data_IF_197253980262
#
_entry.id   IF_197253980262
#
_cell.length_a   1.000
_cell.length_b   1.000
_cell.length_c   1.000
_cell.angle_alpha   90.00
_cell.angle_beta   90.00
_cell.angle_gamma   90.00
#
_symmetry.space_group_name_H-M   'P 1'
#
loop_
_entity.id
_entity.type
_entity.pdbx_description
1 polymer ?
#
# COMPACT_ATOMS: atom_id res chain seq x y z
N UNK A 1 14.40 5.34 4.46
CA UNK A 1 15.27 6.25 4.26
C UNK A 1 16.86 6.49 4.64
N UNK A 2 16.67 7.45 5.59
CA UNK A 2 17.65 7.98 6.10
C UNK A 2 19.19 7.15 6.47
N UNK A 3 18.69 6.19 7.22
CA UNK A 3 19.69 5.03 6.74
C UNK A 3 20.64 4.70 5.91
N UNK A 4 19.59 4.65 4.61
CA UNK A 4 20.40 4.25 3.49
C UNK A 4 21.32 5.49 2.57
N UNK A 5 21.13 6.58 2.77
CA UNK A 5 21.88 8.13 2.32
C UNK A 5 23.19 7.77 3.70
N UNK A 6 22.83 7.43 4.80
CA UNK A 6 24.23 7.38 6.05
C UNK A 6 24.86 6.15 5.88
N UNK A 7 24.60 5.10 4.85
CA UNK A 7 25.27 4.10 4.25
C UNK A 7 26.05 4.50 2.87
N UNK A 8 25.27 5.34 1.99
CA UNK A 8 26.24 5.80 0.66
C UNK A 8 26.79 7.06 1.07
N UNK A 9 26.62 7.68 2.02
CA UNK A 9 27.38 8.61 2.63
C UNK A 9 28.53 8.21 3.06
N UNK A 10 28.75 7.25 3.77
CA UNK A 10 30.04 6.66 4.72
C UNK A 10 30.75 5.34 3.51
N UNK A 11 30.11 4.74 2.22
CA UNK A 11 30.91 4.14 1.29
C UNK A 11 31.29 5.39 0.38
N UNK A 12 30.66 6.73 -0.10
CA UNK A 12 31.64 7.72 -0.98
C UNK A 12 32.95 8.31 -0.13
N UNK A 13 33.11 8.57 1.11
CA UNK A 13 34.00 8.97 2.20
C UNK A 13 35.02 8.32 2.04
N UNK A 14 34.49 6.73 2.12
CA UNK A 14 36.12 5.39 2.40
C UNK A 14 36.38 5.44 1.17
N UNK A 15 35.80 5.75 0.11
CA UNK A 15 36.19 5.88 -1.36
C UNK A 15 37.46 6.79 -1.40
N UNK A 16 36.90 7.57 -1.44
CA UNK A 16 37.34 8.81 -1.42
C UNK A 16 38.75 9.24 -0.39
N UNK A 17 38.43 8.67 0.55
CA UNK A 17 40.03 8.76 1.59
C UNK A 17 40.76 7.44 1.15
N UNK A 18 40.12 6.31 0.56
CA UNK A 18 41.36 5.07 0.35
C UNK A 18 42.31 6.06 -0.81
N UNK A 19 41.33 6.39 -1.96
CA UNK A 19 41.86 7.04 -3.14
C UNK A 19 42.96 8.72 -2.49
N UNK A 20 42.85 8.87 -1.80
CA UNK A 20 43.85 9.34 -1.13
C UNK A 20 44.98 9.43 0.08
N UNK A 21 44.59 8.82 0.11
CA UNK A 21 45.63 7.89 0.85
C UNK A 21 46.57 6.78 0.18
N UNK A 22 45.88 5.96 -0.18
CA UNK A 22 46.78 5.17 -1.14
C UNK A 22 47.42 5.66 -2.52
N UNK A 23 46.73 6.69 -3.53
CA UNK A 23 47.18 7.00 -4.08
C UNK A 23 48.57 7.59 -4.39
N UNK A 24 49.13 8.23 -3.84
CA UNK A 24 50.32 8.73 -3.33
C UNK A 24 51.57 7.58 -2.69
N UNK A 25 50.98 6.51 -2.52
CA UNK A 25 51.87 5.53 -2.01
C UNK A 25 51.84 4.15 -3.42
N UNK A 26 51.25 4.14 -4.70
CA UNK A 26 51.35 3.29 -5.58
C UNK A 26 51.75 3.50 -6.76
N UNK A 27 51.82 5.14 -6.77
CA UNK A 27 52.34 5.71 -7.80
C UNK A 27 53.89 6.09 -7.65
N UNK A 28 54.70 4.66 -7.61
CA UNK A 28 56.41 5.16 -7.30
C UNK A 28 56.47 3.84 -8.42
N UNK A 29 57.69 4.63 -9.07
CA UNK A 29 58.08 4.02 -10.32
C UNK A 29 57.39 3.48 -11.96
N UNK A 30 57.17 4.03 -12.86
CA UNK A 30 56.75 2.93 -14.40
C UNK A 30 55.10 2.17 -14.04
N UNK A 31 54.28 3.00 -14.18
CA UNK A 31 53.40 2.78 -14.95
C UNK A 31 52.43 3.63 -15.33
N UNK A 32 52.56 3.91 -16.95
CA UNK A 32 51.13 4.17 -17.77
C UNK A 32 49.45 3.92 -17.78
N UNK A 33 49.68 2.52 -17.40
CA UNK A 33 48.36 1.94 -16.78
C UNK A 33 47.66 2.66 -16.05
N UNK A 34 47.59 3.65 -15.67
CA UNK A 34 46.20 4.12 -14.86
C UNK A 34 45.37 4.16 -15.47
N UNK A 35 44.49 3.20 -14.57
CA UNK A 35 43.25 2.96 -15.29
C UNK A 35 42.00 4.14 -15.66
N UNK A 36 42.31 4.30 -17.02
CA UNK A 36 41.45 5.49 -17.27
C UNK A 36 40.41 5.66 -17.21
N UNK A 37 39.72 7.30 -17.26
CA UNK A 37 38.53 7.47 -16.73
C UNK A 37 37.02 6.33 -17.69
N UNK A 38 37.82 6.25 -18.64
CA UNK A 38 36.87 5.61 -20.18
C UNK A 38 36.79 4.22 -19.75
N UNK A 39 37.95 3.42 -18.58
CA UNK A 39 37.98 2.04 -18.26
C UNK A 39 37.07 1.90 -17.19
N UNK A 40 36.52 3.43 -16.40
CA UNK A 40 35.56 2.93 -15.15
C UNK A 40 33.84 3.66 -15.98
N UNK A 41 34.04 4.22 -17.39
CA UNK A 41 32.92 4.65 -17.67
C UNK A 41 31.83 3.26 -17.78
N UNK A 42 32.54 2.34 -18.42
CA UNK A 42 31.39 1.05 -18.77
C UNK A 42 30.92 0.43 -17.28
N UNK A 43 31.44 0.42 -16.67
CA UNK A 43 30.88 -0.34 -15.38
C UNK A 43 29.83 1.05 -15.13
N UNK A 44 30.17 1.83 -14.48
CA UNK A 44 29.14 2.82 -14.17
C UNK A 44 27.88 3.12 -14.98
N UNK A 45 28.32 2.87 -16.39
CA UNK A 45 26.74 2.83 -17.12
C UNK A 45 25.84 1.80 -16.84
N UNK A 46 26.52 0.61 -16.74
CA UNK A 46 25.43 -0.75 -16.29
C UNK A 46 25.28 -0.84 -14.75
N UNK A 47 25.53 0.20 -13.97
CA UNK A 47 25.31 -0.20 -12.61
C UNK A 47 24.21 1.64 -13.03
N UNK A 48 23.96 2.33 -13.81
CA UNK A 48 23.10 3.69 -13.81
C UNK A 48 21.80 2.61 -14.21
N UNK A 49 22.19 1.94 -15.49
CA UNK A 49 20.96 1.27 -15.94
C UNK A 49 20.37 0.52 -15.45
N UNK A 50 20.72 -0.32 -14.24
CA UNK A 50 20.41 -1.53 -13.12
C UNK A 50 19.68 -0.12 -12.25
N UNK A 51 20.57 0.93 -12.22
CA UNK A 51 19.45 1.18 -10.91
C UNK A 51 18.31 2.59 -11.20
N UNK A 52 18.68 3.05 -12.36
CA UNK A 52 17.62 3.03 -13.42
C UNK A 52 16.19 2.38 -13.46
N UNK A 53 16.57 1.21 -13.59
CA UNK A 53 15.18 -0.15 -13.79
C UNK A 53 14.90 -0.23 -12.41
N UNK A 54 15.63 -0.11 -11.32
CA UNK A 54 15.09 -0.67 -9.99
C UNK A 54 14.77 0.94 -9.24
N UNK A 55 14.72 2.17 -9.49
CA UNK A 55 14.17 3.01 -9.94
C UNK A 55 12.44 3.34 -10.23
N UNK A 56 12.14 3.15 -11.77
CA UNK A 56 11.52 2.59 -12.43
C UNK A 56 10.62 1.61 -11.80
N UNK A 57 11.13 0.50 -11.41
CA UNK A 57 10.31 -0.85 -11.04
C UNK A 57 9.48 -0.28 -9.68
N UNK A 58 10.54 0.14 -8.86
CA UNK A 58 9.63 0.60 -7.51
C UNK A 58 8.53 1.58 -7.52
N UNK A 59 8.97 2.77 -8.29
CA UNK A 59 8.09 3.45 -8.54
C UNK A 59 6.77 3.21 -9.18
N UNK A 60 6.82 2.24 -10.56
CA UNK A 60 5.86 1.37 -10.41
C UNK A 60 4.76 0.78 -9.46
N UNK A 61 5.70 0.27 -8.86
CA UNK A 61 4.78 -0.95 -7.96
C UNK A 61 3.95 0.20 -6.71
N UNK A 62 4.58 1.72 -6.32
CA UNK A 62 3.95 2.68 -5.65
C UNK A 62 2.58 3.16 -6.23
N UNK A 63 2.83 3.17 -7.37
CA UNK A 63 1.90 4.02 -8.34
C UNK A 63 0.29 2.94 -8.42
N UNK A 64 0.34 1.75 -8.37
CA UNK A 64 -0.29 0.85 -8.50
C UNK A 64 -0.50 0.33 -7.20
N UNK A 65 0.06 0.47 -5.83
CA UNK A 65 -0.79 0.09 -4.76
C UNK A 65 -1.37 1.80 -4.65
N UNK A 66 -1.04 3.10 -5.00
CA UNK A 66 -1.83 4.26 -4.96
C UNK A 66 -3.16 3.71 -5.65
N UNK A 67 -3.07 3.44 -7.02
CA UNK A 67 -4.20 3.15 -7.83
C UNK A 67 -5.06 2.36 -7.08
N UNK A 68 -4.76 1.14 -6.74
CA UNK A 68 -5.55 0.14 -5.71
C UNK A 68 -5.80 0.85 -4.63
N UNK A 69 -5.05 1.16 -3.75
CA UNK A 69 -5.96 1.91 -2.39
C UNK A 69 -7.36 2.44 -3.18
N UNK A 70 -6.84 3.38 -3.50
CA UNK A 70 -7.85 4.27 -4.33
C UNK A 70 -8.97 3.68 -4.87
N UNK A 71 -9.24 2.60 -5.27
CA UNK A 71 -10.04 2.06 -6.60
C UNK A 71 -10.72 1.55 -5.54
N UNK A 72 -10.44 0.45 -4.20
CA UNK A 72 -10.85 -0.29 -3.02
C UNK A 72 -11.83 0.96 -2.74
N UNK A 73 -11.08 1.82 -2.23
CA UNK A 73 -12.03 3.21 -1.32
C UNK A 73 -13.12 3.52 -1.98
N UNK A 74 -13.12 3.87 -3.74
CA UNK A 74 -14.51 3.84 -4.24
C UNK A 74 -15.33 2.70 -4.21
N UNK A 75 -14.68 1.63 -4.29
CA UNK A 75 -15.61 0.26 -4.47
C UNK A 75 -16.41 0.20 -2.97
N UNK A 76 -16.09 0.78 -1.84
CA UNK A 76 -16.74 0.50 -0.65
C UNK A 76 -17.70 2.05 -0.80
N UNK A 77 -17.16 3.24 -1.37
CA UNK A 77 -18.01 3.86 -1.97
C UNK A 77 -19.57 3.86 -2.62
N UNK A 78 -18.82 3.05 -3.33
CA UNK A 78 -19.99 2.59 -4.53
C UNK A 78 -20.76 1.18 -3.83
N UNK A 79 -20.50 0.59 -2.86
CA UNK A 79 -21.15 -0.68 -2.20
C UNK A 79 -22.16 0.12 -1.21
N UNK A 80 -22.05 0.98 -0.36
CA UNK A 80 -22.79 2.51 0.52
C UNK A 80 -23.97 2.84 -0.63
N UNK A 81 -23.67 3.41 -1.53
CA UNK A 81 -24.18 4.06 -2.90
C UNK A 81 -25.76 3.41 -3.32
N UNK A 82 -24.78 1.90 -3.34
CA UNK A 82 -25.72 0.87 -4.01
C UNK A 82 -26.91 0.41 -3.35
N UNK A 83 -25.85 0.24 -1.96
CA UNK A 83 -26.86 -0.15 -0.88
C UNK A 83 -28.22 0.89 -0.65
N UNK A 84 -28.18 2.37 -1.00
CA UNK A 84 -29.63 3.14 -0.76
C UNK A 84 -30.95 2.53 -2.09
N UNK A 85 -30.69 1.57 -2.56
CA UNK A 85 -31.46 0.98 -3.13
C UNK A 85 -32.13 -0.41 -2.78
N UNK A 86 -31.63 -0.74 -1.34
CA UNK A 86 -32.10 -1.85 -0.25
C UNK A 86 -33.34 -1.52 0.69
N UNK A 87 -34.02 -2.10 0.91
CA UNK A 87 -34.60 -1.92 2.14
C UNK A 87 -33.65 -1.08 3.36
N UNK A 88 -34.28 -0.22 4.16
CA UNK A 88 -33.77 0.91 5.29
C UNK A 88 -32.79 -0.18 6.20
N UNK A 89 -33.24 -1.86 6.42
CA UNK A 89 -32.34 -2.61 7.28
C UNK A 89 -31.67 -3.20 6.82
N UNK A 90 -31.17 -3.40 5.59
CA UNK A 90 -30.01 -4.11 4.75
C UNK A 90 -29.09 -2.80 4.53
N UNK A 91 -29.58 -1.75 3.95
CA UNK A 91 -28.77 -0.40 3.73
C UNK A 91 -28.31 -0.12 5.33
N UNK A 92 -28.41 0.24 6.28
CA UNK A 92 -28.09 0.01 7.95
C UNK A 92 -27.18 -0.65 7.67
N UNK A 93 -27.57 -1.89 7.81
CA UNK A 93 -26.15 -3.20 7.93
C UNK A 93 -25.36 -2.75 7.03
N UNK A 94 -25.31 -2.70 6.23
CA UNK A 94 -24.08 -2.47 4.77
C UNK A 94 -23.41 -1.24 5.16
N UNK A 95 -23.91 -0.34 5.56
CA UNK A 95 -23.34 0.74 5.95
C UNK A 95 -22.79 0.72 7.26
N UNK A 96 -22.73 0.19 8.11
CA UNK A 96 -22.29 -0.04 9.11
C UNK A 96 -21.03 -0.89 9.04
N UNK A 97 -21.52 -2.27 8.37
CA UNK A 97 -19.89 -3.25 8.12
C UNK A 97 -18.75 -1.85 6.89
N UNK A 98 -19.50 -1.13 6.34
CA UNK A 98 -18.38 -0.18 5.32
C UNK A 98 -17.66 -0.07 5.87
N UNK A 99 -18.07 1.07 7.24
CA UNK A 99 -17.92 1.77 8.57
C UNK A 99 -16.64 0.55 9.12
N UNK A 100 -16.93 -0.25 9.81
CA UNK A 100 -16.63 -0.90 10.36
C UNK A 100 -14.85 -1.89 9.39
N UNK A 101 -15.84 -2.37 8.30
CA UNK A 101 -14.67 -2.50 7.28
C UNK A 101 -13.60 -1.71 7.03
N UNK A 102 -13.77 -0.28 6.75
CA UNK A 102 -12.25 0.42 6.31
C UNK A 102 -11.49 0.78 7.89
N UNK A 103 -12.56 0.69 9.22
CA UNK A 103 -11.37 0.35 10.24
C UNK A 103 -10.43 -0.92 10.54
N UNK A 104 -10.80 -1.59 9.99
CA UNK A 104 -10.20 -2.54 9.90
C UNK A 104 -9.04 -3.05 9.50
N UNK A 105 -9.21 -2.63 7.98
CA UNK A 105 -8.37 -2.37 7.05
C UNK A 105 -7.21 -1.11 7.47
N UNK A 106 -7.59 0.13 8.00
CA UNK A 106 -6.82 1.38 8.57
C UNK A 106 -5.89 0.67 9.72
N UNK A 107 -6.54 0.28 10.68
CA UNK A 107 -6.20 0.07 11.77
C UNK A 107 -5.26 -1.63 12.39
N UNK A 108 -5.38 -2.36 11.20
CA UNK A 108 -5.20 -3.91 10.91
C UNK A 108 -4.75 -4.42 10.20
N UNK A 109 -4.87 -3.66 8.84
CA UNK A 109 -3.88 -4.14 7.65
C UNK A 109 -3.20 -3.49 7.43
N UNK A 110 -3.06 -2.29 7.22
CA UNK A 110 -2.11 -1.11 7.26
C UNK A 110 -0.71 -1.58 8.04
N UNK A 111 -0.66 -1.42 9.00
CA UNK A 111 -0.01 -2.54 10.28
C UNK A 111 0.90 -3.51 9.81
N UNK A 112 0.00 -4.71 9.65
CA UNK A 112 0.45 -5.99 8.99
C UNK A 112 1.13 -5.31 7.70
N UNK A 113 0.56 -4.73 6.79
CA UNK A 113 1.57 -4.81 5.55
C UNK A 113 2.88 -3.71 5.62
N UNK A 114 2.77 -3.40 6.51
CA UNK A 114 4.48 -2.90 7.10
C UNK A 114 5.49 -3.95 7.53
N UNK A 115 4.73 -4.89 7.82
CA UNK A 115 5.52 -6.26 8.31
C UNK A 115 5.40 -7.29 7.47
N UNK A 116 5.18 -7.00 6.67
CA UNK A 116 4.78 -7.93 4.55
C UNK A 116 3.57 -8.97 4.67
N UNK A 117 2.52 -8.48 6.01
CA UNK A 117 1.57 -9.36 6.26
C UNK A 117 0.31 -9.09 5.89
N UNK A 118 -0.49 -9.71 5.46
CA UNK A 118 -2.26 -9.41 5.34
C UNK A 118 -2.87 -9.54 6.73
N UNK A 119 -3.81 -8.71 6.92
CA UNK A 119 -4.98 -9.38 8.16
C UNK A 119 -5.84 -9.60 7.54
N UNK A 120 -6.55 -10.88 8.37
CA UNK A 120 -7.97 -11.47 8.15
C UNK A 120 -9.01 -10.46 8.90
N UNK A 121 -8.91 -9.65 9.54
CA UNK A 121 -9.79 -8.47 9.73
C UNK A 121 -11.22 -8.04 9.14
N UNK A 122 -10.35 -7.22 7.84
CA UNK A 122 -11.25 -6.71 6.67
C UNK A 122 -11.93 -8.08 5.89
N UNK A 123 -11.84 -9.38 6.15
CA UNK A 123 -12.38 -10.35 5.51
C UNK A 123 -13.36 -10.91 6.40
N UNK A 124 -13.65 -10.72 7.30
CA UNK A 124 -14.58 -10.96 8.31
C UNK A 124 -15.89 -10.11 7.94
N UNK A 125 -16.02 -8.74 8.10
CA UNK A 125 -17.01 -7.90 7.50
C UNK A 125 -16.75 -8.55 5.83
N UNK A 126 -15.99 -8.57 4.91
CA UNK A 126 -16.83 -8.84 3.50
C UNK A 126 -17.45 -10.22 3.85
N UNK A 127 -17.55 -10.92 4.97
CA UNK A 127 -18.36 -12.24 4.63
C UNK A 127 -19.94 -11.62 5.10
N UNK A 128 -20.10 -10.46 6.47
CA UNK A 128 -21.10 -10.16 6.51
C UNK A 128 -21.77 -9.33 5.65
N UNK A 129 -21.51 -8.53 4.50
CA UNK A 129 -21.68 -8.20 3.25
C UNK A 129 -22.56 -9.18 2.63
N UNK A 130 -21.67 -9.89 2.61
CA UNK A 130 -22.58 -11.13 1.28
C UNK A 130 -23.36 -12.23 2.30
N UNK A 131 -23.59 -11.81 4.24
CA UNK A 131 -24.94 -12.33 4.36
C UNK A 131 -26.04 -11.55 3.91
N UNK A 132 -25.81 -10.16 3.82
CA UNK A 132 -27.21 -9.05 4.15
C UNK A 132 -27.56 -9.14 2.20
N UNK A 133 -26.15 -9.12 1.09
CA UNK A 133 -26.44 -9.37 0.12
C UNK A 133 -27.74 -10.55 -0.20
N UNK A 134 -27.50 -11.74 0.56
CA UNK A 134 -28.54 -13.28 0.35
C UNK A 134 -30.31 -12.58 0.70
N UNK A 135 -30.50 -11.63 1.55
CA UNK A 135 -31.95 -10.97 1.97
C UNK A 135 -31.98 -10.34 0.99
N UNK A 136 -31.53 -9.69 -0.19
CA UNK A 136 -31.82 -9.06 -1.86
C UNK A 136 -31.65 -9.51 -2.71
N UNK A 137 -31.38 -10.95 -2.46
CA UNK A 137 -31.68 -11.86 -3.44
C UNK A 137 -32.40 -11.81 -4.32
N UNK A 138 -32.14 -11.85 -6.06
CA UNK A 138 -33.75 -11.67 -6.85
C UNK A 138 -33.93 -10.58 -6.83
N UNK A 139 -33.63 -9.39 -6.27
CA UNK A 139 -33.66 -7.87 -6.64
C UNK A 139 -32.99 -7.50 -7.43
N UNK A 140 -32.93 -5.84 -8.08
CA UNK A 140 -32.44 -5.22 -9.13
C UNK A 140 -31.24 -4.74 -8.11
N UNK A 141 -31.26 -4.29 -6.66
CA UNK A 141 -29.85 -3.98 -6.37
C UNK A 141 -28.75 -5.00 -5.71
N UNK A 142 -29.56 -6.57 -6.17
CA UNK A 142 -28.23 -7.25 -5.55
C UNK A 142 -26.96 -7.34 -6.72
N UNK A 143 -27.38 -7.32 -7.68
CA UNK A 143 -26.33 -7.57 -8.99
C UNK A 143 -25.60 -6.10 -8.79
N UNK A 144 -25.77 -5.04 -8.66
CA UNK A 144 -24.88 -3.53 -7.96
C UNK A 144 -24.05 -4.00 -6.89
N UNK A 145 -24.57 -4.41 -5.81
CA UNK A 145 -23.97 -4.51 -4.68
C UNK A 145 -23.00 -6.10 -4.61
N UNK A 146 -23.41 -7.08 -5.73
CA UNK A 146 -22.00 -8.00 -6.08
C UNK A 146 -20.68 -8.02 -6.63
N UNK A 147 -21.53 -6.86 -7.91
CA UNK A 147 -20.69 -6.08 -8.46
C UNK A 147 -19.41 -5.11 -7.95
N UNK A 148 -19.94 -4.11 -6.72
CA UNK A 148 -19.45 -3.37 -5.75
C UNK A 148 -18.26 -3.89 -4.57
N UNK A 149 -18.63 -5.36 -4.37
CA UNK A 149 -17.68 -6.06 -3.26
C UNK A 149 -16.97 -6.97 -4.08
N UNK A 150 -17.19 -7.13 -5.35
CA UNK A 150 -16.29 -7.93 -6.20
C UNK A 150 -15.18 -6.94 -6.76
N UNK A 151 -15.44 -5.78 -6.83
CA UNK A 151 -14.43 -4.82 -7.20
C UNK A 151 -13.59 -4.39 -6.21
N UNK A 152 -14.04 -3.90 -5.05
CA UNK A 152 -13.46 -3.82 -4.22
C UNK A 152 -12.50 -4.74 -3.54
N UNK A 153 -12.93 -6.50 -4.00
CA UNK A 153 -12.03 -7.68 -3.19
C UNK A 153 -10.84 -7.74 -4.72
N UNK A 154 -11.37 -7.30 -5.39
CA UNK A 154 -9.62 -7.02 -6.71
C UNK A 154 -8.79 -6.16 -6.50
N UNK A 155 -9.36 -4.91 -5.97
CA UNK A 155 -8.84 -3.66 -5.58
C UNK A 155 -7.49 -4.26 -4.58
N UNK A 156 -8.24 -4.84 -3.50
CA UNK A 156 -7.88 -4.80 -1.88
C UNK A 156 -6.45 -6.51 -2.58
N UNK A 157 -7.20 -7.22 -3.40
CA UNK A 157 -6.01 -8.12 -3.99
C UNK A 157 -4.96 -7.38 -4.60
N UNK A 158 -5.30 -6.75 -5.63
CA UNK A 158 -3.84 -5.84 -6.18
C UNK A 158 -3.19 -4.78 -5.23
N UNK A 159 -3.45 -4.14 -4.26
CA UNK A 159 -3.35 -3.87 -3.26
C UNK A 159 -2.16 -4.55 -2.14
N UNK A 160 -2.90 -5.34 -1.69
CA UNK A 160 -1.88 -6.42 -1.02
C UNK A 160 -0.93 -7.10 -2.20
N UNK A 161 -0.70 -6.94 -3.39
CA UNK A 161 0.00 -7.85 -3.84
C UNK A 161 1.38 -7.03 -3.98
N UNK A 162 0.85 -5.39 -4.28
CA UNK A 162 1.84 -4.18 -4.34
C UNK A 162 2.91 -4.39 -3.13
N UNK A 163 1.98 -4.22 -1.60
CA UNK A 163 2.38 -3.60 -0.51
C UNK A 163 3.75 -4.68 -0.26
N UNK A 164 3.69 -5.53 -1.02
CA UNK A 164 4.91 -6.50 -0.56
C UNK A 164 6.66 -5.70 -1.08
N UNK A 165 6.18 -4.95 -1.60
CA UNK A 165 7.28 -3.87 -2.18
C UNK A 165 7.75 -2.24 -1.35
N UNK A 166 6.20 -1.66 -0.86
CA UNK A 166 6.81 -0.78 -0.25
C UNK A 166 5.26 -0.46 0.54
N UNK A 167 5.89 0.51 2.22
CA UNK A 167 4.90 0.46 2.66
C UNK A 167 5.38 2.15 3.75
N UNK A 168 4.79 3.17 3.04
CA UNK A 168 4.53 4.26 3.57
C UNK A 168 4.05 5.34 3.04
N UNK A 169 2.30 5.46 3.00
CA UNK A 169 1.32 6.30 2.66
C UNK A 169 0.38 7.23 3.29
N UNK A 170 -0.14 6.71 3.89
CA UNK A 170 -1.70 6.76 4.21
C UNK A 170 -2.40 7.99 4.88
N UNK A 171 -1.13 8.63 5.47
CA UNK A 171 -1.96 9.62 7.32
C UNK A 171 -3.17 10.73 6.42
N UNK A 172 -3.32 10.68 5.54
CA UNK A 172 -4.04 11.87 5.06
C UNK A 172 -5.84 11.65 4.99
N UNK A 173 -6.34 10.12 4.27
CA UNK A 173 -7.52 9.99 4.31
C UNK A 173 -8.27 9.98 5.34
N UNK A 174 -7.93 9.50 6.61
CA UNK A 174 -8.55 9.01 7.88
C UNK A 174 -9.20 10.60 8.12
N UNK A 175 -8.72 11.54 7.87
CA UNK A 175 -9.37 12.45 8.54
C UNK A 175 -10.43 13.46 8.17
N UNK A 176 -11.07 13.12 6.74
CA UNK A 176 -12.73 13.87 6.30
C UNK A 176 -13.63 13.02 6.73
N UNK A 177 -13.93 11.78 7.06
CA UNK A 177 -14.65 10.84 6.84
C UNK A 177 -15.18 10.87 8.48
N UNK A 178 -14.29 11.76 9.40
CA UNK A 178 -14.38 11.07 10.88
C UNK A 178 -15.30 12.92 11.40
N UNK A 179 -15.67 13.60 9.94
CA UNK A 179 -16.40 14.82 10.39
C UNK A 179 -17.75 15.13 10.23
N UNK A 180 -17.90 13.75 9.85
CA UNK A 180 -19.54 13.99 9.65
C UNK A 180 -20.80 12.79 11.01
N UNK A 181 -19.62 11.84 11.04
CA UNK A 181 -20.60 10.52 11.22
C UNK A 181 -20.30 10.33 12.89
N UNK A 182 -21.13 10.31 13.74
CA UNK A 182 -20.91 9.91 14.85
C UNK A 182 -20.98 8.04 15.19
N UNK A 183 -19.75 7.64 16.04
CA UNK A 183 -19.00 6.27 16.41
C UNK A 183 -20.02 5.54 17.27
N UNK A 184 -21.21 5.49 17.50
CA UNK A 184 -21.98 5.58 18.81
C UNK A 184 -22.87 3.88 18.33
N UNK A 185 -23.28 3.75 16.97
CA UNK A 185 -24.33 2.42 17.13
C UNK A 185 -23.87 1.70 16.24
N UNK A 186 -22.22 1.39 16.00
CA UNK A 186 -21.41 0.23 15.43
C UNK A 186 -20.76 -0.62 15.69
N UNK A 187 -21.50 -2.02 14.99
CA UNK A 187 -20.76 -3.03 15.54
C UNK A 187 -19.37 -3.46 15.52
N UNK A 188 -18.82 -2.76 15.73
CA UNK A 188 -17.43 -2.62 15.81
C UNK A 188 -16.61 -1.11 16.30
N UNK A 189 -15.76 -2.26 17.08
CA UNK A 189 -14.56 -0.66 17.77
C UNK A 189 -14.03 -0.02 17.00
N UNK A 190 -13.06 0.97 17.70
CA UNK A 190 -12.32 1.99 16.57
C UNK A 190 -11.71 1.53 15.92
N UNK A 191 -10.77 -0.14 16.49
CA UNK A 191 -9.80 -0.58 15.66
C UNK A 191 -10.87 -2.09 14.32
N UNK A 192 -12.29 -1.63 14.33
CA UNK A 192 -12.46 -2.41 13.47
C UNK A 192 -12.78 -3.85 13.87
N UNK A 193 -12.67 -4.03 15.19
CA UNK A 193 -12.59 -5.69 16.22
C UNK A 193 -14.49 -5.55 16.32
N UNK A 194 -15.01 -6.84 15.88
CA UNK A 194 -16.34 -6.58 16.13
C UNK A 194 -16.73 -6.44 17.65
N UNK A 195 -17.73 -5.86 18.04
CA UNK A 195 -18.19 -5.63 19.68
C UNK A 195 -18.75 -7.07 19.65
N UNK A 196 -17.92 -7.56 20.77
CA UNK A 196 -19.04 -8.92 21.92
C UNK A 196 -20.49 -8.45 21.98
N UNK A 197 -21.31 -8.67 21.72
CA UNK A 197 -22.82 -9.08 22.08
C UNK A 197 -22.72 -9.80 23.29
#
# INVERSE_FOLDING_TARGET
MVLVIAVAVVVLLAGLAANRFLRPRLLGEDDDTGMAVKDLVGPLLTLTVLLAFVLVTANGSYGKAEVASRGEARAVDQLVEAAEYAPEAQWAEIQADAVCYARAVRDQEWPAMADGHGSPAPSVWSTDFRRVFREVEGRPVFGMLVAADNKRSEEREERLTQATAIAEAERQATRDFLTHHTAADLPCDDQGNRRSA
#
